data_IF_232744709515
#
_entry.id   IF_232744709515
#
_cell.length_a   1.000
_cell.length_b   1.000
_cell.length_c   1.000
_cell.angle_alpha   90.00
_cell.angle_beta   90.00
_cell.angle_gamma   90.00
#
_symmetry.space_group_name_H-M   'P 1'
#
loop_
_entity.id
_entity.type
_entity.pdbx_description
1 polymer ?
#
# COMPACT_ATOMS: atom_id res chain seq x y z
N UNK A 1 68.17 24.85 -6.40
CA UNK A 1 67.59 23.60 -5.87
C UNK A 1 65.90 24.54 -6.02
N UNK A 2 65.15 23.28 -6.26
CA UNK A 2 64.06 23.28 -6.69
C UNK A 2 62.54 23.98 -5.97
N UNK A 3 61.98 24.86 -6.33
CA UNK A 3 60.51 25.56 -6.05
C UNK A 3 59.68 23.87 -5.86
N UNK A 4 58.93 23.48 -4.99
CA UNK A 4 57.48 22.29 -5.13
C UNK A 4 57.08 23.21 -5.70
N UNK A 5 56.16 22.11 -6.25
CA UNK A 5 54.75 22.56 -7.28
C UNK A 5 53.76 22.05 -6.57
N UNK A 6 52.79 22.74 -5.76
CA UNK A 6 51.15 22.20 -4.94
C UNK A 6 50.39 22.01 -6.19
N UNK A 7 50.76 20.84 -5.96
CA UNK A 7 49.21 20.32 -6.56
C UNK A 7 47.76 20.17 -5.95
N UNK A 8 46.77 21.11 -5.92
CA UNK A 8 45.27 21.19 -5.61
C UNK A 8 44.67 20.27 -6.24
N UNK A 9 44.54 19.21 -5.25
CA UNK A 9 43.70 18.08 -5.68
C UNK A 9 42.50 18.38 -5.36
N UNK A 10 41.34 18.75 -6.20
CA UNK A 10 39.94 19.05 -6.23
C UNK A 10 38.89 17.89 -5.77
N UNK A 11 39.05 17.49 -4.77
CA UNK A 11 38.15 16.08 -5.02
C UNK A 11 36.79 16.46 -4.97
N UNK A 12 36.32 16.21 -5.97
CA UNK A 12 34.53 16.35 -6.49
C UNK A 12 34.05 15.33 -5.63
N UNK A 13 33.37 16.40 -4.70
CA UNK A 13 32.38 15.28 -4.16
C UNK A 13 31.22 14.80 -5.36
N UNK A 14 31.12 13.42 -5.56
CA UNK A 14 29.98 13.12 -5.93
C UNK A 14 28.74 13.26 -5.06
N UNK A 15 27.76 14.26 -5.24
CA UNK A 15 27.06 14.02 -4.54
C UNK A 15 25.84 12.73 -4.99
N UNK A 16 26.01 11.29 -4.25
CA UNK A 16 25.43 10.50 -4.51
C UNK A 16 24.13 11.01 -4.11
N UNK A 17 23.43 11.06 -4.67
CA UNK A 17 21.35 11.07 -4.37
C UNK A 17 21.16 9.85 -3.71
N UNK A 18 20.91 9.61 -2.80
CA UNK A 18 20.73 8.35 -1.82
C UNK A 18 19.88 7.44 -2.57
N UNK A 19 20.37 6.09 -2.69
CA UNK A 19 19.54 4.87 -3.49
C UNK A 19 18.34 5.37 -2.35
N UNK A 20 17.04 5.06 -3.38
CA UNK A 20 15.75 4.94 -2.26
C UNK A 20 15.80 3.54 -1.34
N UNK A 21 16.02 3.97 -0.10
CA UNK A 21 15.58 2.88 1.02
C UNK A 21 14.46 2.23 1.32
N UNK A 22 14.45 1.21 1.06
CA UNK A 22 12.72 0.51 1.64
C UNK A 22 13.28 -0.33 2.85
N UNK A 23 12.77 0.63 4.07
CA UNK A 23 13.02 -0.21 5.45
C UNK A 23 12.10 -1.98 5.27
N UNK A 24 10.85 -2.03 4.21
CA UNK A 24 10.38 -3.67 4.76
C UNK A 24 10.77 -4.25 3.72
N UNK A 25 12.11 -4.32 2.81
CA UNK A 25 12.68 -4.83 2.54
C UNK A 25 13.98 -5.76 3.42
N UNK A 26 13.73 -5.01 4.47
CA UNK A 26 14.74 -5.82 5.42
C UNK A 26 14.12 -7.45 6.10
N UNK A 27 14.75 -8.48 5.78
CA UNK A 27 14.14 -9.68 6.59
C UNK A 27 13.88 -9.93 7.92
N UNK A 28 14.40 -9.05 8.94
CA UNK A 28 14.09 -8.56 10.29
C UNK A 28 12.60 -8.29 10.22
N UNK A 29 12.13 -7.76 9.49
CA UNK A 29 10.99 -7.18 9.79
C UNK A 29 9.41 -8.06 9.12
N UNK A 30 10.06 -9.46 8.87
CA UNK A 30 8.96 -10.39 8.10
C UNK A 30 7.97 -10.53 9.02
N UNK A 31 7.98 -10.65 10.21
CA UNK A 31 7.30 -10.80 11.36
C UNK A 31 6.11 -9.74 11.59
N UNK A 32 6.13 -8.58 10.67
CA UNK A 32 4.98 -8.02 10.48
C UNK A 32 4.50 -7.52 9.32
N UNK A 33 5.10 -8.71 8.63
CA UNK A 33 4.47 -8.63 6.94
C UNK A 33 3.77 -9.46 6.42
N UNK A 34 3.66 -10.79 7.67
CA UNK A 34 2.48 -11.79 6.97
C UNK A 34 1.30 -11.48 6.68
N UNK A 35 1.02 -11.20 5.44
CA UNK A 35 -0.94 -11.06 5.52
C UNK A 35 -1.34 -12.47 5.65
N UNK A 36 -0.88 -13.48 5.42
CA UNK A 36 -1.52 -14.84 5.81
C UNK A 36 -2.17 -14.69 7.31
N UNK A 37 -1.82 -14.26 8.13
CA UNK A 37 -2.28 -14.40 9.27
C UNK A 37 -3.98 -13.81 9.40
N UNK A 38 -3.86 -13.09 8.71
CA UNK A 38 -5.61 -12.78 8.13
C UNK A 38 -6.36 -13.36 7.42
N UNK A 39 -6.38 -14.27 8.04
CA UNK A 39 -7.29 -14.87 6.85
C UNK A 39 -7.64 -16.31 7.75
N UNK A 40 -9.06 -16.98 7.98
CA UNK A 40 -10.11 -16.17 6.64
C UNK A 40 -10.96 -15.23 6.66
N UNK A 41 -10.36 -14.34 8.16
CA UNK A 41 -11.70 -13.02 7.60
C UNK A 41 -12.03 -12.06 6.94
N UNK A 42 -13.08 -12.33 6.86
CA UNK A 42 -13.96 -11.45 5.61
C UNK A 42 -14.04 -10.14 5.96
N UNK A 43 -13.50 -9.39 6.85
CA UNK A 43 -13.57 -7.93 7.53
C UNK A 43 -13.20 -6.59 6.38
N UNK A 44 -14.02 -6.00 6.29
CA UNK A 44 -14.19 -4.78 4.91
C UNK A 44 -13.09 -3.77 5.51
N UNK A 45 -11.92 -3.00 4.45
CA UNK A 45 -11.33 -2.01 4.79
C UNK A 45 -11.14 -0.63 3.98
N UNK A 46 -10.88 0.44 4.28
CA UNK A 46 -11.35 1.95 3.75
C UNK A 46 -9.74 2.18 3.21
N UNK A 47 -9.20 2.30 2.55
CA UNK A 47 -8.39 3.27 2.05
C UNK A 47 -8.27 4.78 2.77
N UNK A 48 -7.22 5.01 3.67
CA UNK A 48 -7.44 6.20 4.09
C UNK A 48 -6.52 7.08 3.55
N UNK A 49 -5.15 6.54 3.42
CA UNK A 49 -4.26 7.67 2.64
C UNK A 49 -3.31 6.63 1.19
N UNK A 50 -3.06 7.60 0.76
CA UNK A 50 -1.98 7.26 -0.51
C UNK A 50 -0.94 8.62 -0.98
N UNK A 51 -0.13 8.56 -1.55
CA UNK A 51 0.93 9.12 -1.97
C UNK A 51 1.16 9.18 -3.27
N UNK A 52 -0.13 8.95 -3.87
CA UNK A 52 0.03 9.28 -5.16
C UNK A 52 -1.55 10.15 -5.83
N UNK A 53 -1.57 10.87 -6.92
CA UNK A 53 -2.56 11.26 -7.33
C UNK A 53 -3.95 10.10 -8.19
N UNK A 54 -3.38 9.83 -8.75
CA UNK A 54 -4.23 8.74 -9.60
C UNK A 54 -4.12 7.00 -9.66
N UNK A 55 -4.80 6.26 -9.54
CA UNK A 55 -4.88 4.99 -9.79
C UNK A 55 -5.69 4.21 -10.82
N UNK A 56 -5.56 3.84 -11.86
CA UNK A 56 -6.80 3.50 -12.68
C UNK A 56 -7.55 2.42 -12.02
N UNK A 57 -7.19 1.52 -11.51
CA UNK A 57 -7.64 0.33 -10.56
C UNK A 57 -8.48 0.58 -9.84
N UNK A 58 -8.00 1.65 -8.71
CA UNK A 58 -9.10 2.77 -7.84
C UNK A 58 -9.82 3.68 -8.19
N UNK A 59 -9.91 3.55 -9.71
CA UNK A 59 -11.39 4.73 -10.14
C UNK A 59 -10.35 5.77 -10.44
N UNK A 60 -8.81 6.09 -10.72
CA UNK A 60 -8.53 7.22 -11.15
C UNK A 60 -8.08 8.20 -9.55
N UNK A 61 -8.91 9.07 -9.48
CA UNK A 61 -8.73 10.11 -8.43
C UNK A 61 -9.85 10.10 -7.58
N UNK A 62 -10.85 8.96 -7.73
CA UNK A 62 -11.66 8.41 -6.97
C UNK A 62 -11.19 8.31 -5.22
N UNK A 63 -12.67 8.44 -4.47
CA UNK A 63 -12.56 8.53 -3.77
C UNK A 63 -13.30 7.04 -2.59
N UNK A 64 -13.48 7.26 -1.45
CA UNK A 64 -13.97 5.93 -1.13
C UNK A 64 -13.60 4.43 -1.26
N UNK A 65 -12.41 4.39 -1.67
CA UNK A 65 -11.29 3.24 -1.77
C UNK A 65 -12.09 1.97 -0.60
N UNK A 66 -12.70 0.92 -1.15
CA UNK A 66 -13.07 -0.21 -0.06
C UNK A 66 -12.57 -1.36 -0.69
N UNK A 67 -11.94 -1.75 0.16
CA UNK A 67 -11.15 -3.13 -0.34
C UNK A 67 -12.31 -4.59 0.34
N UNK A 68 -13.11 -5.67 0.35
CA UNK A 68 -13.73 -6.41 0.66
C UNK A 68 -13.56 -7.84 -0.26
N UNK A 69 -13.91 -8.92 0.76
CA UNK A 69 -13.64 -10.58 0.53
C UNK A 69 -14.95 -10.93 0.49
N UNK A 70 -15.42 -11.78 -0.49
CA UNK A 70 -16.57 -12.33 -0.86
C UNK A 70 -16.55 -13.85 -0.80
N UNK A 71 -15.35 -14.69 -1.09
CA UNK A 71 -15.31 -16.14 -1.52
C UNK A 71 -13.97 -16.73 -0.05
N UNK A 72 -14.34 -18.29 -0.92
CA UNK A 72 -13.08 -18.53 0.46
C UNK A 72 -11.35 -18.34 0.15
N UNK A 73 -11.18 -18.31 1.30
CA UNK A 73 -9.78 -18.35 0.80
C UNK A 73 -9.17 -19.94 0.90
N UNK A 74 -8.64 -20.07 0.06
CA UNK A 74 -7.70 -21.39 0.01
C UNK A 74 -6.46 -21.12 -0.93
N UNK A 75 -5.77 -22.11 -0.25
CA UNK A 75 -4.28 -21.84 -1.01
C UNK A 75 -3.28 -20.62 -1.18
N UNK A 76 -3.95 -19.78 0.12
CA UNK A 76 -3.27 -18.41 0.05
C UNK A 76 -3.93 -17.54 -0.95
N UNK A 77 -4.85 -17.86 -1.70
CA UNK A 77 -5.79 -17.32 -2.39
C UNK A 77 -7.20 -16.65 -2.17
N UNK A 78 -7.63 -15.95 -2.13
CA UNK A 78 -9.49 -14.95 -2.43
C UNK A 78 -9.79 -14.60 -3.44
N UNK A 79 -10.92 -14.47 -3.66
CA UNK A 79 -11.74 -13.85 -4.40
C UNK A 79 -12.33 -12.28 -3.66
N UNK A 80 -11.67 -11.43 -4.11
CA UNK A 80 -11.76 -9.83 -3.39
C UNK A 80 -12.39 -8.79 -4.40
N UNK A 81 -12.76 -7.83 -3.79
CA UNK A 81 -13.32 -6.70 -4.77
C UNK A 81 -12.98 -5.39 -4.07
N UNK A 82 -12.28 -4.52 -5.26
CA UNK A 82 -12.27 -2.80 -4.19
C UNK A 82 -13.38 -2.08 -5.31
N UNK A 83 -14.03 -1.50 -4.25
CA UNK A 83 -14.64 -0.53 -4.97
C UNK A 83 -14.67 0.91 -4.82
N UNK A 84 -15.09 1.97 -5.38
CA UNK A 84 -14.84 3.11 -4.99
C UNK A 84 -15.91 4.17 -5.30
N UNK A 85 -16.13 5.37 -5.19
CA UNK A 85 -17.04 6.69 -5.11
C UNK A 85 -16.99 7.66 -4.61
N UNK A 86 -17.80 8.72 -5.21
CA UNK A 86 -17.68 10.40 -5.00
C UNK A 86 -17.13 10.71 -6.23
N UNK A 87 -17.70 11.22 -7.09
CA UNK A 87 -17.57 11.72 -8.77
C UNK A 87 -17.85 10.21 -9.32
N UNK A 88 -16.76 9.13 -9.57
CA UNK A 88 -16.83 8.53 -10.12
C UNK A 88 -16.79 6.62 -9.46
N UNK A 89 -18.11 6.18 -9.84
CA UNK A 89 -18.37 4.93 -8.88
C UNK A 89 -17.70 3.24 -9.92
N UNK A 90 -17.39 2.81 -9.01
CA UNK A 90 -17.42 1.34 -9.45
C UNK A 90 -16.91 0.34 -8.98
N UNK A 91 -16.58 -1.04 -9.36
CA UNK A 91 -16.19 -1.81 -8.44
C UNK A 91 -15.43 -3.18 -9.26
N UNK A 92 -14.06 -3.55 -9.10
CA UNK A 92 -13.03 -4.18 -9.91
C UNK A 92 -13.63 -5.63 -8.71
N UNK A 93 -13.60 -6.89 -9.64
CA UNK A 93 -13.36 -7.44 -9.04
C UNK A 93 -12.66 -8.89 -9.49
N UNK A 94 -11.58 -9.30 -8.61
CA UNK A 94 -10.39 -9.76 -8.88
C UNK A 94 -10.19 -11.05 -8.27
N UNK A 95 -9.04 -11.60 -8.01
CA UNK A 95 -8.51 -12.71 -7.41
C UNK A 95 -7.04 -12.13 -6.72
N UNK A 96 -7.13 -12.31 -4.90
CA UNK A 96 -6.01 -11.68 -4.82
C UNK A 96 -5.38 -12.66 -4.20
N UNK A 97 -3.90 -13.01 -4.07
CA UNK A 97 -2.91 -14.43 -4.16
C UNK A 97 -1.57 -14.03 -3.38
N UNK A 98 -1.32 -14.49 -2.06
CA UNK A 98 -0.72 -13.84 -1.29
C UNK A 98 1.00 -14.98 -1.51
N UNK A 99 2.03 -14.60 -1.66
CA UNK A 99 3.17 -15.31 -2.08
C UNK A 99 4.84 -14.44 -1.08
N UNK A 100 5.63 -15.53 -0.97
CA UNK A 100 6.72 -14.76 0.19
C UNK A 100 7.57 -14.26 -1.23
N UNK A 101 8.57 -12.78 -1.04
CA UNK A 101 9.34 -12.54 -1.74
C UNK A 101 10.32 -13.18 -1.66
N UNK A 102 11.08 -13.01 -2.80
CA UNK A 102 12.66 -13.71 -2.52
C UNK A 102 13.09 -13.83 -1.07
N UNK A 103 13.75 -14.73 -0.71
CA UNK A 103 14.26 -14.91 0.62
C UNK A 103 13.64 -14.46 2.27
N UNK A 104 12.35 -14.74 1.87
CA UNK A 104 11.26 -14.49 2.88
C UNK A 104 10.36 -16.15 3.37
N UNK A 105 10.22 -15.78 4.22
CA UNK A 105 9.04 -17.08 4.63
C UNK A 105 7.96 -16.29 5.01
N UNK A 106 7.54 -14.98 4.91
CA UNK A 106 6.36 -14.42 5.44
C UNK A 106 5.41 -14.19 3.73
N UNK A 107 4.46 -14.72 4.09
CA UNK A 107 3.65 -13.99 3.02
C UNK A 107 3.59 -12.65 2.64
N UNK A 108 4.69 -11.94 2.20
CA UNK A 108 4.32 -10.21 2.05
C UNK A 108 4.48 -9.71 0.72
N UNK A 109 4.35 -10.97 -0.23
CA UNK A 109 4.42 -10.19 -1.60
C UNK A 109 2.70 -10.10 -1.83
N UNK A 110 1.66 -9.69 -2.54
CA UNK A 110 0.01 -9.96 -2.77
C UNK A 110 0.15 -9.28 -4.17
N UNK A 111 -0.45 -10.31 -4.90
CA UNK A 111 -0.93 -10.14 -6.21
C UNK A 111 -1.96 -9.88 -6.42
N UNK A 112 -2.52 -9.11 -7.29
CA UNK A 112 -4.01 -9.25 -7.75
C UNK A 112 -4.53 -8.96 -9.47
N UNK A 113 -5.10 -9.89 -9.49
CA UNK A 113 -5.74 -10.53 -11.19
C UNK A 113 -7.10 -9.81 -11.35
N UNK A 114 -7.72 -8.84 -12.17
CA UNK A 114 -9.12 -8.97 -12.10
C UNK A 114 -9.62 -10.03 -12.89
N UNK A 115 -11.02 -10.42 -12.72
CA UNK A 115 -11.84 -11.32 -13.42
C UNK A 115 -11.89 -10.78 -15.08
N UNK A 116 -11.84 -9.53 -14.90
CA UNK A 116 -12.57 -9.04 -16.63
C UNK A 116 -11.31 -8.48 -17.81
N UNK A 117 -10.18 -8.78 -17.56
CA UNK A 117 -9.24 -8.37 -18.18
C UNK A 117 -8.51 -9.62 -19.38
N UNK A 118 -9.11 -8.80 -20.49
CA UNK A 118 -9.42 -9.68 -21.84
C UNK A 118 -8.33 -9.36 -22.67
N UNK A 119 -7.13 -9.23 -22.26
CA UNK A 119 -5.63 -9.23 -23.10
C UNK A 119 -4.68 -8.02 -21.71
N UNK A 120 -3.37 -9.17 -21.37
CA UNK A 120 -2.28 -9.03 -20.26
C UNK A 120 -3.06 -8.91 -19.30
N UNK A 121 -2.74 -9.59 -18.73
CA UNK A 121 -2.49 -10.22 -17.07
C UNK A 121 -1.51 -9.57 -16.21
N UNK A 122 -2.11 -8.09 -16.25
CA UNK A 122 -1.15 -7.08 -15.38
C UNK A 122 -1.59 -7.48 -13.86
N UNK A 123 -0.45 -8.51 -13.62
CA UNK A 123 -1.13 -9.16 -12.13
C UNK A 123 -0.54 -7.48 -11.10
N UNK A 124 -1.24 -6.98 -10.43
CA UNK A 124 -1.13 -5.81 -9.55
C UNK A 124 -0.29 -6.45 -8.40
N UNK A 125 1.18 -5.96 -7.92
CA UNK A 125 1.90 -6.26 -7.13
C UNK A 125 1.98 -5.31 -6.43
N UNK A 126 2.03 -5.32 -4.87
CA UNK A 126 2.31 -4.99 -3.91
C UNK A 126 3.12 -5.41 -2.97
N UNK A 127 4.09 -4.87 -2.48
CA UNK A 127 4.95 -5.42 -1.22
C UNK A 127 3.85 -4.81 0.06
N UNK A 128 4.54 -5.81 1.36
CA UNK A 128 3.41 -5.19 2.72
C UNK A 128 4.90 -4.61 3.06
N UNK A 129 4.35 -3.52 3.64
CA UNK A 129 5.14 -2.74 4.16
C UNK A 129 5.06 -3.18 6.02
N UNK A 130 3.76 -2.87 6.15
CA UNK A 130 3.05 -3.77 7.99
C UNK A 130 1.88 -3.91 7.65
N UNK A 131 1.28 -5.45 8.48
CA UNK A 131 0.05 -5.83 8.34
C UNK A 131 -0.23 -5.87 10.05
N UNK A 132 -1.58 -5.34 10.51
CA UNK A 132 -1.93 -5.71 11.56
C UNK A 132 -3.67 -5.99 11.27
N UNK A 133 -3.68 -7.45 11.47
CA UNK A 133 -5.37 -8.02 11.39
C UNK A 133 -6.70 -7.43 12.23
N UNK A 134 -6.55 -6.55 12.82
CA UNK A 134 -7.47 -5.68 13.65
C UNK A 134 -7.14 -4.39 13.08
N UNK A 135 -6.18 -4.02 13.06
CA UNK A 135 -6.17 -2.37 12.50
C UNK A 135 -6.49 -2.27 11.49
N UNK A 136 -5.08 -2.43 10.84
CA UNK A 136 -4.86 -1.46 9.66
C UNK A 136 -3.44 -2.58 8.60
N UNK A 137 -3.46 -2.22 7.24
CA UNK A 137 -2.51 -2.93 5.77
C UNK A 137 -1.66 -1.36 5.54
N UNK A 138 -0.49 -1.26 5.48
CA UNK A 138 0.20 -0.68 4.91
C UNK A 138 1.10 -1.41 3.30
N UNK A 139 0.95 -0.75 2.53
CA UNK A 139 1.37 -1.41 1.17
C UNK A 139 2.28 -0.54 0.73
N UNK A 140 2.98 -0.96 -0.06
CA UNK A 140 3.82 -0.51 -1.38
C UNK A 140 3.38 -1.23 -2.73
N UNK A 141 2.83 0.17 -3.66
CA UNK A 141 2.56 -0.21 -4.83
C UNK A 141 3.65 -0.57 -5.66
N UNK A 142 4.11 -1.76 -6.02
CA UNK A 142 5.38 -1.68 -6.80
C UNK A 142 5.07 -1.24 -8.71
N UNK A 143 3.52 -0.77 -8.87
CA UNK A 143 3.86 -0.41 -10.40
C UNK A 143 3.54 1.17 -10.33
N UNK A 144 3.58 1.61 -9.10
CA UNK A 144 3.28 3.11 -9.20
C UNK A 144 4.63 3.92 -8.77
N UNK A 145 4.51 4.86 -9.41
CA UNK A 145 6.08 6.04 -8.92
C UNK A 145 7.06 5.34 -8.96
N UNK A 146 7.38 4.13 -9.99
CA UNK A 146 8.42 3.47 -9.98
C UNK A 146 9.34 2.98 -8.40
N UNK A 147 7.65 2.29 -8.13
CA UNK A 147 7.70 1.02 -6.79
C UNK A 147 7.32 1.93 -5.49
N UNK A 148 7.53 3.62 -5.66
CA UNK A 148 7.37 4.22 -4.28
C UNK A 148 5.55 4.78 -3.96
N UNK A 149 4.92 4.27 -4.78
CA UNK A 149 3.60 4.65 -4.26
C UNK A 149 3.06 3.88 -2.67
N UNK A 150 2.37 4.16 -1.99
CA UNK A 150 2.23 3.61 -0.74
C UNK A 150 0.93 4.20 -0.59
N UNK A 151 -0.12 3.01 0.31
CA UNK A 151 -1.68 3.23 0.73
C UNK A 151 -1.33 2.68 1.64
N UNK A 152 -2.26 3.50 2.84
CA UNK A 152 -2.95 3.20 4.35
C UNK A 152 -4.20 2.50 4.24
N UNK A 153 -4.52 1.65 4.43
CA UNK A 153 -5.90 0.78 4.59
C UNK A 153 -6.10 0.47 6.16
N UNK A 154 -7.33 0.68 6.56
CA UNK A 154 -7.99 0.71 8.00
C UNK A 154 -9.23 -0.30 8.03
N UNK A 155 -9.35 -0.94 8.94
CA UNK A 155 -10.49 -2.17 8.94
C UNK A 155 -11.87 -1.42 9.36
N UNK A 156 -12.69 -1.46 8.66
CA UNK A 156 -14.12 -0.67 9.40
C UNK A 156 -14.62 -0.85 10.59
N UNK A 157 -14.15 -2.26 11.39
CA UNK A 157 -14.18 -2.37 12.47
C UNK A 157 -14.32 -1.14 13.47
N UNK A 158 -12.83 -1.41 13.21
CA UNK A 158 -11.86 -0.51 14.32
C UNK A 158 -11.11 0.81 14.10
N UNK A 159 -11.71 1.21 12.63
CA UNK A 159 -12.00 2.51 11.77
C UNK A 159 -11.76 3.68 13.12
N UNK A 160 -12.62 4.00 14.29
CA UNK A 160 -12.61 4.61 14.65
C UNK A 160 -11.71 4.15 16.42
N UNK A 161 -11.36 3.71 16.43
CA UNK A 161 -10.24 3.48 17.90
C UNK A 161 -8.96 4.05 17.25
N UNK A 162 -8.57 4.90 18.45
CA UNK A 162 -7.47 5.57 18.62
C UNK A 162 -5.96 5.00 19.47
N UNK A 163 -5.24 5.12 18.91
CA UNK A 163 -3.90 4.68 19.81
C UNK A 163 -3.12 3.33 18.83
N UNK A 164 -3.36 3.32 17.93
CA UNK A 164 -2.10 2.51 17.08
C UNK A 164 -1.07 2.92 16.25
N UNK A 165 -0.44 2.15 15.81
CA UNK A 165 1.16 2.78 15.27
C UNK A 165 0.37 2.95 13.90
N UNK A 166 -0.30 2.65 12.76
CA UNK A 166 -0.53 2.36 11.30
C UNK A 166 -0.63 3.71 10.75
N UNK A 167 -0.64 4.78 11.38
CA UNK A 167 -0.02 6.17 11.05
C UNK A 167 1.27 6.63 10.43
N UNK A 168 1.84 6.35 11.95
CA UNK A 168 3.15 6.41 12.08
C UNK A 168 4.32 5.46 11.15
N UNK A 169 3.97 4.50 11.20
CA UNK A 169 4.75 3.47 10.25
C UNK A 169 4.15 3.75 8.58
N UNK A 170 3.09 4.03 7.86
CA UNK A 170 2.32 4.94 6.87
C UNK A 170 3.65 5.86 7.00
N UNK A 171 3.67 7.17 7.44
CA UNK A 171 4.17 8.42 7.46
C UNK A 171 5.94 8.25 7.31
N UNK A 172 6.61 7.21 8.27
CA UNK A 172 7.72 6.58 8.20
C UNK A 172 8.43 6.20 6.67
N UNK A 173 7.13 5.26 6.22
CA UNK A 173 7.88 4.37 4.82
C UNK A 173 7.44 5.06 3.68
N UNK A 174 6.31 5.77 3.77
CA UNK A 174 5.60 6.51 2.69
C UNK A 174 5.87 7.66 2.19
N UNK A 175 6.54 8.51 3.39
CA UNK A 175 6.40 10.46 3.39
C UNK A 175 4.97 10.66 3.85
N UNK A 176 5.24 11.98 4.17
CA UNK A 176 4.01 13.01 4.31
C UNK A 176 3.73 13.54 2.99
N UNK A 177 4.65 14.21 2.11
CA UNK A 177 4.10 15.00 0.98
C UNK A 177 5.14 14.22 -0.32
N UNK A 178 3.71 13.67 -0.94
CA UNK A 178 2.42 14.22 -1.46
C UNK A 178 1.66 13.19 -0.04
N UNK A 179 0.87 13.27 0.48
CA UNK A 179 -0.49 12.43 1.43
C UNK A 179 -1.94 12.53 1.13
N UNK A 180 -2.59 12.22 -0.20
CA UNK A 180 -3.60 12.43 -0.55
C UNK A 180 -4.53 11.60 0.20
N UNK A 181 -5.65 12.40 1.42
CA UNK A 181 -6.80 11.78 1.67
C UNK A 181 -7.97 10.98 0.73
N UNK A 182 -8.19 9.90 0.72
CA UNK A 182 -9.30 9.14 0.06
C UNK A 182 -10.13 8.67 0.39
N UNK A 183 -10.43 8.31 2.07
CA UNK A 183 -11.50 7.97 2.98
C UNK A 183 -11.71 9.62 3.29
N UNK A 184 -13.16 9.81 2.96
CA UNK A 184 -14.12 10.96 3.82
C UNK A 184 -15.02 10.71 4.65
N UNK A 185 -15.37 10.98 5.83
CA UNK A 185 -16.75 11.00 6.46
C UNK A 185 -18.23 10.35 5.67
N UNK A 186 -17.86 11.35 4.58
CA UNK A 186 -19.23 10.79 3.55
C UNK A 186 -19.37 9.07 2.75
N UNK A 187 -17.49 8.75 2.85
CA UNK A 187 -17.67 7.32 2.51
C UNK A 187 -18.34 6.12 3.38
N UNK A 188 -18.92 6.27 4.78
CA UNK A 188 -19.61 5.51 5.47
C UNK A 188 -20.99 6.38 5.36
N UNK A 189 -22.07 5.18 4.92
CA UNK A 189 -23.70 5.91 4.90
C UNK A 189 -23.70 5.82 6.84
N UNK A 190 -23.15 4.82 7.18
CA UNK A 190 -23.96 4.67 8.49
C UNK A 190 -23.39 5.95 9.68
N UNK A 191 -22.04 6.67 9.36
CA UNK A 191 -21.76 8.04 10.11
C UNK A 191 -22.55 8.82 9.92
N UNK A 192 -23.39 9.11 8.87
CA UNK A 192 -24.62 10.00 8.44
C UNK A 192 -23.93 11.43 8.27
N UNK A 193 -24.35 12.10 7.25
CA UNK A 193 -24.44 12.98 7.08
C UNK A 193 -24.89 13.87 8.42
N UNK A 194 -24.15 15.18 9.26
CA UNK A 194 -24.65 15.62 10.23
C UNK A 194 -24.91 16.65 9.11
N UNK A 195 -26.54 16.53 9.04
CA UNK A 195 -27.43 17.99 8.29
C UNK A 195 -27.02 18.70 7.10
N UNK A 196 -27.31 18.39 5.99
CA UNK A 196 -27.74 19.98 5.24
C UNK A 196 -29.24 20.21 5.34
#
# INVERSE_FOLDING_TARGET
>A
MRPETAVLLLSQILLTFGDKFYPELRSDLQQFQDSSRCYPDIGEWYMIYRNYNYDPDFGGTAKCVKYSRYGTYQNFTTPSAFSYGQGVTGTVKGEMTLTPAACYSARNSVGFVPYNNTGDVIEEKYQVIYTDCDTCFVFRHLYVNDGYGCTLWRRTSTFHQPGDCCEFIYDENCGTSPKYQIYLPSCDPRLGMPGV
#
